data_IF_475359253733
#
_entry.id   IF_475359253733
#
_cell.length_a   1.000
_cell.length_b   1.000
_cell.length_c   1.000
_cell.angle_alpha   90.00
_cell.angle_beta   90.00
_cell.angle_gamma   90.00
#
_symmetry.space_group_name_H-M   'P 1'
#
loop_
_entity.id
_entity.type
_entity.pdbx_description
1 polymer ?
#
# COMPACT_ATOMS: atom_id res chain seq x y z
N UNK A 1 8.20 12.05 -30.93
CA UNK A 1 8.53 12.42 -29.59
C UNK A 1 7.19 12.26 -28.85
N UNK A 2 6.74 10.72 -28.34
CA UNK A 2 5.27 10.29 -27.83
C UNK A 2 5.57 11.21 -26.21
N UNK A 3 4.19 11.70 -25.80
CA UNK A 3 4.08 12.32 -24.47
C UNK A 3 4.39 10.98 -23.74
N UNK A 4 5.44 11.38 -22.57
CA UNK A 4 5.14 10.15 -21.19
C UNK A 4 3.97 9.92 -20.79
N UNK A 5 3.52 8.72 -21.04
CA UNK A 5 2.33 7.96 -20.80
C UNK A 5 2.43 7.74 -19.31
N UNK A 6 1.88 9.15 -18.02
CA UNK A 6 1.95 8.62 -16.72
C UNK A 6 1.11 7.28 -16.65
N UNK A 7 1.73 6.35 -16.17
CA UNK A 7 0.94 5.05 -15.65
C UNK A 7 -0.33 5.37 -14.90
N UNK A 8 -1.40 4.32 -14.79
CA UNK A 8 -2.96 4.91 -14.09
C UNK A 8 -2.20 4.78 -12.23
N UNK A 9 -2.61 5.67 -11.76
CA UNK A 9 -2.48 5.85 -10.18
C UNK A 9 -3.60 5.42 -9.46
N UNK A 10 -3.48 4.78 -8.39
CA UNK A 10 -4.86 4.20 -7.52
C UNK A 10 -4.33 4.24 -6.08
N UNK A 11 -4.88 5.05 -5.23
CA UNK A 11 -5.06 4.82 -3.57
C UNK A 11 -5.22 3.63 -3.37
N UNK A 12 -4.06 3.14 -2.30
CA UNK A 12 -4.12 1.82 -1.77
C UNK A 12 -4.40 2.09 -0.49
N UNK A 13 -4.22 3.42 0.36
CA UNK A 13 -4.06 3.79 1.60
C UNK A 13 -4.44 4.89 1.62
N UNK A 14 -5.82 5.70 2.27
CA UNK A 14 -6.71 6.64 2.47
C UNK A 14 -7.18 6.68 3.90
N UNK A 15 -6.91 8.08 4.43
CA UNK A 15 -6.77 8.63 5.41
C UNK A 15 -8.62 8.89 5.85
N UNK A 16 -8.80 8.05 7.06
CA UNK A 16 -9.95 8.14 7.66
C UNK A 16 -10.44 9.38 8.28
N UNK A 17 -11.68 9.69 8.33
CA UNK A 17 -12.49 11.21 9.05
C UNK A 17 -12.42 11.07 10.45
N UNK A 18 -11.61 9.52 11.13
CA UNK A 18 -12.25 9.11 12.39
C UNK A 18 -10.31 9.61 13.13
N UNK A 19 -9.52 9.90 11.94
CA UNK A 19 -8.08 10.59 12.14
C UNK A 19 -6.95 9.52 12.13
N UNK A 20 -7.73 8.26 12.01
CA UNK A 20 -6.91 7.05 11.43
C UNK A 20 -6.06 7.49 10.16
N UNK A 21 -5.04 7.05 9.90
CA UNK A 21 -4.13 7.16 8.73
C UNK A 21 -3.01 6.52 8.71
N UNK A 22 -2.11 6.50 6.93
CA UNK A 22 -1.32 5.61 6.99
C UNK A 22 -0.29 6.04 6.41
N UNK A 23 0.80 5.96 6.84
CA UNK A 23 1.92 6.94 6.74
C UNK A 23 3.21 5.37 6.25
N UNK A 24 4.39 6.09 5.99
CA UNK A 24 5.60 5.11 6.02
C UNK A 24 5.58 4.05 4.87
N UNK A 25 5.50 4.24 3.43
CA UNK A 25 4.59 3.29 2.51
C UNK A 25 6.24 2.81 2.18
N UNK A 26 6.28 1.11 1.86
CA UNK A 26 7.22 0.70 0.98
C UNK A 26 6.11 -0.44 -0.05
N UNK A 27 7.46 -0.95 -1.00
CA UNK A 27 6.76 -1.65 -2.10
C UNK A 27 7.50 -2.64 -2.23
N UNK A 28 7.01 -3.74 -2.44
CA UNK A 28 8.02 -5.38 -2.57
C UNK A 28 7.26 -5.95 -3.82
N UNK A 29 8.13 -6.33 -5.02
CA UNK A 29 8.04 -6.99 -5.34
C UNK A 29 8.27 -8.24 -5.09
N UNK A 30 7.58 -9.74 -5.39
CA UNK A 30 8.18 -10.63 -4.55
C UNK A 30 8.34 -11.19 -6.16
N UNK A 31 9.79 -12.06 -6.41
CA UNK A 31 10.10 -12.69 -7.57
C UNK A 31 9.71 -14.34 -7.11
N UNK A 32 9.53 -14.98 -8.22
CA UNK A 32 9.09 -14.59 -9.14
C UNK A 32 7.84 -13.73 -9.28
N UNK A 33 7.64 -13.03 -10.38
CA UNK A 33 6.39 -11.90 -10.05
C UNK A 33 5.31 -13.37 -10.34
N UNK A 34 4.22 -12.81 -9.98
CA UNK A 34 3.13 -11.41 -10.46
C UNK A 34 3.03 -10.81 -9.48
N UNK A 35 3.50 -11.11 -8.30
CA UNK A 35 2.97 -10.43 -6.58
C UNK A 35 4.10 -9.17 -6.42
N UNK A 36 3.01 -8.55 -5.55
CA UNK A 36 3.69 -6.85 -5.53
C UNK A 36 2.92 -7.33 -4.11
N UNK A 37 3.67 -6.66 -2.76
CA UNK A 37 3.32 -6.14 -1.27
C UNK A 37 3.48 -4.75 -0.81
N UNK A 38 2.05 -4.29 -1.19
CA UNK A 38 2.44 -2.60 -0.51
C UNK A 38 2.34 -2.80 1.00
N UNK A 39 3.29 -2.30 1.84
CA UNK A 39 3.53 -2.17 3.13
C UNK A 39 2.80 -0.76 3.20
N UNK A 40 2.51 -0.93 4.82
CA UNK A 40 2.19 0.94 5.33
C UNK A 40 2.36 0.98 6.93
N UNK A 41 2.50 1.75 7.38
CA UNK A 41 2.01 1.76 9.14
C UNK A 41 0.24 2.23 8.55
N UNK A 42 -0.16 1.59 10.09
CA UNK A 42 -1.62 2.70 10.22
C UNK A 42 -1.25 3.13 11.58
N UNK A 43 -1.66 4.32 11.85
CA UNK A 43 -1.93 5.15 12.72
C UNK A 43 -2.81 5.60 13.48
N UNK A 44 -3.12 6.15 14.39
CA UNK A 44 -4.41 6.87 14.94
C UNK A 44 -4.27 8.43 15.03
N UNK A 45 -3.22 8.76 14.71
CA UNK A 45 -2.92 10.42 14.19
C UNK A 45 -1.67 10.50 12.95
N UNK A 46 -1.74 11.67 12.65
CA UNK A 46 -0.44 11.95 12.01
C UNK A 46 0.63 12.02 12.53
N UNK A 47 0.46 11.78 13.98
CA UNK A 47 2.03 12.03 14.66
C UNK A 47 3.05 10.37 14.66
N UNK A 48 3.76 10.64 14.97
CA UNK A 48 5.09 9.60 14.38
C UNK A 48 5.13 8.43 15.80
N UNK A 49 4.56 9.32 17.06
CA UNK A 49 4.59 8.29 18.38
C UNK A 49 3.21 7.29 18.03
N UNK A 50 2.61 7.73 17.51
CA UNK A 50 0.89 7.03 17.74
C UNK A 50 0.99 6.06 16.05
N UNK A 51 2.38 5.67 16.07
CA UNK A 51 2.42 4.51 15.11
C UNK A 51 1.36 2.94 15.60
N UNK A 52 0.57 2.49 15.11
CA UNK A 52 -0.16 1.39 16.04
C UNK A 52 0.22 0.06 15.29
N UNK A 53 0.01 -0.17 13.72
CA UNK A 53 0.26 -1.55 13.02
C UNK A 53 0.45 -1.71 11.84
N UNK A 54 1.58 -2.74 11.25
CA UNK A 54 1.38 -2.56 10.06
C UNK A 54 0.78 -2.97 8.84
N UNK A 55 0.35 -2.82 8.44
CA UNK A 55 -0.73 -3.43 7.27
C UNK A 55 0.27 -3.53 5.79
N UNK A 56 -0.85 -4.22 5.08
CA UNK A 56 -0.66 -4.36 3.53
C UNK A 56 -1.79 -4.44 2.98
N UNK A 57 -1.39 -4.15 1.57
CA UNK A 57 -2.30 -5.10 0.56
C UNK A 57 -1.37 -5.76 -0.48
N UNK A 58 -1.76 -6.98 -0.96
CA UNK A 58 -1.09 -8.06 -1.78
C UNK A 58 -1.95 -7.00 -3.55
N UNK A 59 -0.92 -7.75 -4.16
CA UNK A 59 -1.09 -6.70 -5.62
C UNK A 59 -0.84 -7.90 -6.36
N UNK A 60 -1.82 -8.16 -7.77
CA UNK A 60 -1.02 -9.12 -8.54
C UNK A 60 -0.60 -8.41 -9.93
N UNK A 61 0.58 -7.77 -10.65
CA UNK A 61 0.64 -7.92 -11.44
C UNK A 61 -0.27 -8.71 -12.80
N UNK A 62 -1.05 -8.00 -14.01
CA UNK A 62 -1.61 -8.60 -15.18
C UNK A 62 -1.82 -7.26 -16.47
N UNK A 63 -0.97 -7.97 -17.36
CA UNK A 63 -1.50 -6.75 -18.18
C UNK A 63 -1.42 -5.62 -18.14
N UNK A 64 0.02 -5.01 -17.54
CA UNK A 64 0.22 -3.82 -16.95
C UNK A 64 -0.31 -3.16 -16.13
N UNK A 65 -1.53 -3.92 -15.35
CA UNK A 65 -2.10 -3.31 -14.13
C UNK A 65 -1.79 -3.81 -12.85
N UNK A 66 -2.22 -3.55 -11.50
CA UNK A 66 -2.11 -4.35 -10.51
C UNK A 66 -3.44 -4.18 -10.30
N UNK A 67 -3.30 -5.33 -9.93
CA UNK A 67 -4.95 -5.86 -8.76
C UNK A 67 -4.64 -5.86 -7.61
N UNK A 68 -4.92 -5.13 -6.56
CA UNK A 68 -4.85 -4.95 -5.46
C UNK A 68 -5.90 -5.53 -4.24
N UNK A 69 -5.63 -6.46 -3.29
CA UNK A 69 -6.64 -7.09 -2.79
C UNK A 69 -7.19 -6.36 -1.31
N UNK A 70 -7.21 -6.77 -0.42
CA UNK A 70 -7.88 -6.41 0.92
C UNK A 70 -6.88 -6.04 1.62
N UNK A 71 -7.06 -5.16 2.84
CA UNK A 71 -6.11 -4.66 3.36
C UNK A 71 -6.18 -5.81 4.61
N UNK A 72 -5.08 -5.88 4.75
CA UNK A 72 -4.14 -7.03 6.12
C UNK A 72 -3.18 -6.52 6.99
N UNK A 73 -3.92 -6.62 8.15
CA UNK A 73 -3.23 -7.14 9.58
C UNK A 73 -2.30 -7.05 9.42
N UNK A 74 -1.03 -7.19 9.91
CA UNK A 74 0.54 -8.04 10.05
C UNK A 74 0.23 -8.11 11.48
N UNK A 75 0.23 -9.44 11.75
CA UNK A 75 0.56 -9.84 13.34
C UNK A 75 1.90 -10.05 13.41
N UNK A 76 2.69 -9.81 14.61
CA UNK A 76 3.96 -9.94 15.23
C UNK A 76 4.01 -11.65 15.53
N UNK A 77 5.48 -12.48 15.05
CA UNK A 77 5.54 -13.47 15.32
C UNK A 77 5.77 -13.75 16.70
#
# INVERSE_FOLDING_TARGET
MGVPRTPSRTVLFERERTGLTYRVPSLLPVPPGPTLLAFVEQRLSPDDSHAHRLVLRRGTLAGGSVRWGALHVLGTA
#
